data_IF_151018392432
#
_entry.id   IF_151018392432
#
_cell.length_a   1.000
_cell.length_b   1.000
_cell.length_c   1.000
_cell.angle_alpha   90.00
_cell.angle_beta   90.00
_cell.angle_gamma   90.00
#
_symmetry.space_group_name_H-M   'P 1'
#
loop_
_entity.id
_entity.type
_entity.pdbx_description
1 polymer ?
#
# COMPACT_ATOMS: atom_id res chain seq x y z
N UNK A 1 -44.89 -26.00 -9.82
CA UNK A 1 -43.47 -25.81 -10.68
C UNK A 1 -43.25 -24.44 -11.06
N UNK A 2 -43.05 -23.19 -10.72
CA UNK A 2 -42.54 -22.13 -10.92
C UNK A 2 -41.60 -21.72 -11.93
N UNK A 3 -41.73 -21.76 -13.37
CA UNK A 3 -40.60 -21.03 -14.06
C UNK A 3 -39.60 -20.50 -13.53
N UNK A 4 -38.44 -20.44 -12.97
CA UNK A 4 -38.07 -19.43 -13.37
C UNK A 4 -37.96 -18.09 -14.70
N UNK A 5 -37.58 -16.96 -14.58
CA UNK A 5 -37.26 -16.58 -15.76
C UNK A 5 -35.97 -16.74 -15.93
N UNK A 6 -35.59 -16.71 -17.44
CA UNK A 6 -34.38 -16.73 -18.29
C UNK A 6 -33.95 -15.28 -17.63
N UNK A 7 -32.57 -15.50 -17.09
CA UNK A 7 -31.79 -14.77 -17.15
C UNK A 7 -31.00 -13.76 -18.40
N UNK A 8 -31.91 -12.88 -18.43
CA UNK A 8 -31.20 -12.20 -19.47
C UNK A 8 -29.65 -11.39 -19.29
N UNK A 9 -29.12 -12.17 -20.75
CA UNK A 9 -27.26 -11.82 -20.66
C UNK A 9 -27.23 -10.06 -21.24
N UNK A 10 -27.38 -9.08 -20.09
CA UNK A 10 -27.23 -7.84 -20.48
C UNK A 10 -25.46 -8.14 -21.46
N UNK A 11 -25.82 -7.75 -22.53
CA UNK A 11 -24.27 -7.24 -23.44
C UNK A 11 -23.44 -6.41 -22.52
N UNK A 12 -22.28 -6.71 -22.14
CA UNK A 12 -21.31 -5.87 -21.54
C UNK A 12 -21.03 -4.75 -22.39
N UNK A 13 -21.46 -3.42 -21.08
CA UNK A 13 -21.22 -2.11 -21.57
C UNK A 13 -19.70 -2.18 -21.67
N UNK A 14 -19.34 -1.35 -23.78
CA UNK A 14 -18.29 -0.56 -23.74
C UNK A 14 -17.54 0.02 -22.34
N UNK A 15 -16.25 0.02 -22.43
CA UNK A 15 -15.11 0.71 -21.47
C UNK A 15 -15.50 2.47 -21.82
N UNK A 16 -15.78 3.49 -20.93
CA UNK A 16 -15.64 4.64 -21.21
C UNK A 16 -13.77 5.13 -21.20
N UNK A 17 -13.58 5.83 -21.91
CA UNK A 17 -12.27 6.39 -21.38
C UNK A 17 -11.90 7.01 -20.04
N UNK A 18 -13.10 7.41 -19.20
CA UNK A 18 -12.84 7.51 -18.10
C UNK A 18 -13.04 6.33 -17.33
N UNK A 19 -13.09 5.23 -17.48
CA UNK A 19 -13.34 4.10 -16.98
C UNK A 19 -11.91 3.58 -16.93
N UNK A 20 -11.53 3.53 -18.17
CA UNK A 20 -9.72 3.26 -18.50
C UNK A 20 -8.78 3.80 -17.57
N UNK A 21 -9.21 5.47 -17.40
CA UNK A 21 -8.40 6.11 -16.42
C UNK A 21 -8.90 5.43 -14.85
N UNK A 22 -9.43 5.95 -14.22
CA UNK A 22 -9.78 5.16 -13.18
C UNK A 22 -9.01 4.01 -13.03
N UNK A 23 -9.33 2.74 -13.71
CA UNK A 23 -8.98 1.39 -13.57
C UNK A 23 -7.18 1.93 -13.88
N UNK A 24 -6.34 2.51 -14.50
CA UNK A 24 -4.88 3.17 -14.67
C UNK A 24 -4.60 3.28 -13.51
N UNK A 25 -5.22 4.69 -12.57
CA UNK A 25 -5.42 5.05 -11.51
C UNK A 25 -4.72 4.24 -10.53
N UNK A 26 -6.09 2.97 -10.33
CA UNK A 26 -6.22 2.25 -8.98
C UNK A 26 -5.11 1.27 -9.45
N UNK A 27 -4.54 0.64 -10.37
CA UNK A 27 -3.56 -0.28 -10.88
C UNK A 27 -2.39 0.51 -10.33
N UNK A 28 -1.82 1.54 -10.24
CA UNK A 28 -0.97 2.46 -10.61
C UNK A 28 -1.21 2.41 -9.15
N UNK A 29 -2.15 2.42 -8.39
CA UNK A 29 -1.97 2.47 -6.53
C UNK A 29 -1.55 1.26 -6.07
N UNK A 30 -2.06 0.34 -6.27
CA UNK A 30 -1.42 -0.96 -6.00
C UNK A 30 -0.23 -1.03 -6.50
N UNK A 31 0.20 -0.84 -7.62
CA UNK A 31 1.64 -1.09 -8.19
C UNK A 31 2.86 -0.51 -7.57
N UNK A 32 2.70 0.95 -7.24
CA UNK A 32 3.05 1.67 -5.88
C UNK A 32 3.14 1.06 -4.64
N UNK A 33 2.26 0.66 -3.82
CA UNK A 33 2.44 0.17 -2.50
C UNK A 33 3.01 -1.39 -2.83
N UNK A 34 3.34 -2.02 -3.65
CA UNK A 34 3.84 -3.26 -4.09
C UNK A 34 5.48 -2.93 -4.15
N UNK A 35 5.61 -1.98 -5.19
CA UNK A 35 6.77 -1.33 -5.32
C UNK A 35 7.48 -0.89 -3.58
N UNK A 36 7.23 -0.34 -3.24
CA UNK A 36 7.70 0.26 -1.83
C UNK A 36 7.71 -1.02 -0.59
N UNK A 37 7.40 -2.15 -0.69
CA UNK A 37 7.66 -3.62 -0.30
C UNK A 37 9.12 -3.84 -0.52
N UNK A 38 9.18 -3.93 -1.89
CA UNK A 38 10.37 -4.44 -2.57
C UNK A 38 11.36 -3.17 -2.25
N UNK A 39 11.49 -2.33 -2.69
CA UNK A 39 12.15 -1.66 -2.13
C UNK A 39 12.85 -1.44 -0.69
N UNK A 40 12.07 -1.67 0.32
CA UNK A 40 12.62 -1.92 1.74
C UNK A 40 13.05 -3.25 1.62
N UNK A 41 12.61 -4.16 1.40
CA UNK A 41 13.20 -5.61 1.52
C UNK A 41 14.44 -5.54 0.68
N UNK A 42 14.83 -4.68 -0.16
CA UNK A 42 15.92 -4.85 -0.52
C UNK A 42 17.35 -4.31 0.27
N UNK A 43 16.72 -2.91 0.54
CA UNK A 43 17.74 -2.04 1.37
C UNK A 43 17.19 -2.17 3.14
N UNK A 44 17.02 -3.29 3.01
CA UNK A 44 17.33 -3.92 4.66
C UNK A 44 18.37 -3.87 5.38
N UNK A 45 19.25 -4.15 4.40
CA UNK A 45 21.03 -4.29 4.89
C UNK A 45 21.24 -3.18 5.22
N UNK A 46 20.93 -2.18 3.96
CA UNK A 46 21.48 -0.46 4.43
C UNK A 46 20.53 0.02 5.54
N UNK A 47 19.07 -0.10 5.96
CA UNK A 47 18.00 0.50 7.07
C UNK A 47 18.76 -0.28 8.21
N UNK A 48 18.71 -1.21 8.25
CA UNK A 48 19.77 -2.07 9.20
C UNK A 48 20.63 -1.35 10.05
N UNK A 49 21.77 -0.72 9.29
CA UNK A 49 22.92 -0.13 9.65
C UNK A 49 23.03 1.12 9.85
N UNK A 50 21.74 2.14 8.60
CA UNK A 50 21.66 3.23 9.05
C UNK A 50 20.79 3.41 10.40
N UNK A 51 19.69 3.36 11.12
CA UNK A 51 18.99 3.23 12.09
C UNK A 51 18.75 2.33 13.37
N UNK A 52 19.83 1.26 13.07
CA UNK A 52 20.41 1.13 14.80
C UNK A 52 21.79 0.94 15.07
N UNK A 53 22.08 1.05 16.38
CA UNK A 53 23.51 1.06 16.81
C UNK A 53 24.75 -0.09 16.23
N UNK A 54 25.63 0.74 15.93
CA UNK A 54 26.93 -0.29 15.32
C UNK A 54 27.35 -1.20 16.28
N UNK A 55 27.02 -1.48 17.67
CA UNK A 55 27.56 -2.15 18.70
C UNK A 55 26.56 -3.28 18.81
N UNK A 56 25.80 -3.24 17.98
CA UNK A 56 24.60 -4.62 18.00
C UNK A 56 24.93 -5.97 16.97
N UNK A 57 24.74 -6.46 17.48
CA UNK A 57 25.19 -7.98 16.55
C UNK A 57 24.45 -7.50 15.51
N UNK A 58 25.03 -8.21 13.63
CA UNK A 58 24.31 -8.59 12.57
C UNK A 58 22.66 -8.58 12.66
N UNK A 59 22.67 -10.16 13.29
CA UNK A 59 21.80 -10.93 13.24
C UNK A 59 20.42 -9.93 13.89
N UNK A 60 20.78 -9.07 14.68
CA UNK A 60 19.76 -8.82 15.95
C UNK A 60 19.10 -7.40 14.91
N UNK A 61 20.34 -7.01 13.86
CA UNK A 61 19.79 -5.65 13.61
C UNK A 61 18.90 -6.02 12.32
N UNK A 62 18.84 -6.78 11.61
CA UNK A 62 18.10 -7.59 10.50
C UNK A 62 17.19 -8.28 10.83
N UNK A 63 16.91 -9.05 12.45
CA UNK A 63 15.73 -9.18 12.93
C UNK A 63 14.50 -8.10 13.23
N UNK A 64 15.17 -6.83 13.47
CA UNK A 64 14.47 -6.02 13.98
C UNK A 64 14.13 -5.11 13.03
N UNK A 65 15.10 -5.09 11.77
CA UNK A 65 14.90 -4.03 10.50
C UNK A 65 13.39 -5.08 9.77
N UNK A 66 13.20 -6.82 9.52
CA UNK A 66 12.34 -7.31 9.20
C UNK A 66 11.28 -7.26 10.36
N UNK A 67 11.04 -7.27 11.43
CA UNK A 67 10.34 -6.61 12.47
C UNK A 67 9.67 -5.75 12.24
N UNK A 68 9.93 -4.73 11.91
CA UNK A 68 9.72 -3.66 11.89
C UNK A 68 8.31 -3.27 10.26
N UNK A 69 9.34 -3.82 8.76
CA UNK A 69 8.87 -4.83 8.33
C UNK A 69 7.08 -5.07 8.03
N UNK A 70 7.14 -6.81 9.45
CA UNK A 70 6.28 -7.31 9.65
C UNK A 70 5.23 -6.53 10.24
N UNK A 71 5.23 -5.48 11.28
CA UNK A 71 4.64 -4.78 12.00
C UNK A 71 3.89 -3.98 11.21
N UNK A 72 4.49 -3.09 10.15
CA UNK A 72 3.80 -2.18 8.84
C UNK A 72 2.97 -2.89 7.84
N UNK A 73 3.14 -4.49 7.49
CA UNK A 73 3.09 -5.41 6.58
C UNK A 73 1.47 -5.51 7.75
N UNK A 74 1.42 -5.86 8.66
CA UNK A 74 0.22 -6.26 9.95
C UNK A 74 -1.00 -4.97 9.61
N UNK A 75 -0.02 -3.42 9.91
CA UNK A 75 -1.07 -1.98 9.56
C UNK A 75 -2.07 -2.19 8.35
N UNK A 76 -1.47 -3.49 7.24
CA UNK A 76 -2.51 -3.10 5.91
C UNK A 76 -3.79 -2.91 6.23
N UNK A 77 -3.94 -4.38 7.10
CA UNK A 77 -5.38 -4.67 6.93
C UNK A 77 -6.49 -3.67 8.01
N UNK A 78 -6.16 -3.09 8.66
CA UNK A 78 -5.87 -1.94 9.31
C UNK A 78 -6.53 -0.61 8.75
N UNK A 79 -5.08 -0.46 8.34
CA UNK A 79 -5.48 0.78 7.10
C UNK A 79 -6.70 0.41 5.98
N UNK A 80 -6.50 -0.93 5.49
CA UNK A 80 -7.55 -0.96 4.40
C UNK A 80 -8.91 -1.07 5.01
N UNK A 81 -9.33 -1.30 6.17
CA UNK A 81 -10.60 -1.23 6.91
C UNK A 81 -11.15 0.40 7.41
N UNK A 82 -9.94 1.31 7.53
CA UNK A 82 -10.12 2.59 8.00
C UNK A 82 -10.55 3.05 6.16
N UNK A 83 -9.41 2.85 5.23
CA UNK A 83 -9.66 3.36 4.20
C UNK A 83 -11.29 2.84 3.55
N UNK A 84 -11.67 1.99 3.77
CA UNK A 84 -12.82 1.36 2.92
C UNK A 84 -13.73 1.90 3.30
N UNK A 85 -14.10 2.21 5.14
CA UNK A 85 -15.22 2.63 5.20
C UNK A 85 -14.87 4.25 5.14
N UNK A 86 -13.77 4.99 5.28
CA UNK A 86 -14.15 6.66 4.84
C UNK A 86 -14.41 6.64 2.84
N UNK A 87 -14.35 5.34 2.52
CA UNK A 87 -13.82 5.49 0.91
C UNK A 87 -15.73 5.48 0.58
N UNK A 88 -16.24 4.68 1.42
CA UNK A 88 -17.90 4.70 1.40
C UNK A 88 -18.41 6.39 1.14
N UNK A 89 -17.75 6.23 2.27
CA UNK A 89 -18.56 8.31 3.34
C UNK A 89 -17.72 9.48 2.09
N UNK A 90 -16.52 9.35 1.98
CA UNK A 90 -16.37 10.74 1.37
C UNK A 90 -16.20 10.59 -0.49
N UNK A 91 -16.07 9.32 -0.41
CA UNK A 91 -16.16 9.12 -2.40
C UNK A 91 -15.05 8.90 -2.46
N UNK A 92 -14.25 7.51 -3.80
CA UNK A 92 -13.49 6.95 -4.20
C UNK A 92 -12.52 7.62 -4.68
N UNK A 93 -12.50 9.02 -5.43
CA UNK A 93 -11.34 9.58 -5.67
C UNK A 93 -11.02 10.73 -4.47
N UNK A 94 -11.29 11.20 -3.49
CA UNK A 94 -10.66 11.39 -2.35
C UNK A 94 -10.05 10.53 -2.06
N UNK A 95 -10.76 9.20 -1.36
CA UNK A 95 -9.81 8.17 -0.52
C UNK A 95 -8.22 7.86 -1.55
N UNK A 96 -8.44 7.61 -3.42
CA UNK A 96 -7.68 7.31 -4.01
C UNK A 96 -5.99 8.03 -3.76
N UNK A 97 -6.71 9.68 -3.75
CA UNK A 97 -5.57 10.73 -3.89
C UNK A 97 -5.09 10.68 -1.78
N UNK A 98 -5.86 10.09 -1.14
CA UNK A 98 -5.72 10.72 0.34
C UNK A 98 -4.56 9.33 0.79
N UNK A 99 -4.55 7.82 0.28
CA UNK A 99 -3.96 6.58 -0.15
C UNK A 99 -2.70 6.93 -0.45
N UNK A 100 -2.33 7.93 -1.48
CA UNK A 100 -1.21 8.07 -2.12
C UNK A 100 -0.54 9.25 -1.29
N UNK A 101 -1.13 10.44 -0.77
CA UNK A 101 -0.68 10.70 0.21
C UNK A 101 -0.12 10.53 1.51
N UNK A 102 -0.68 9.42 1.87
CA UNK A 102 -0.55 8.69 3.66
C UNK A 102 0.71 7.75 2.69
N UNK A 103 0.88 7.29 1.89
CA UNK A 103 2.19 6.78 1.33
C UNK A 103 3.23 7.38 0.63
N UNK A 104 3.37 8.79 0.04
CA UNK A 104 4.70 9.14 0.30
C UNK A 104 5.24 10.27 1.40
N UNK A 105 4.11 10.36 2.37
CA UNK A 105 4.56 11.46 3.59
C UNK A 105 5.40 10.64 4.82
N UNK A 106 5.21 9.33 4.56
CA UNK A 106 6.13 8.54 5.56
C UNK A 106 7.48 7.89 4.81
N UNK A 107 7.36 7.61 3.82
CA UNK A 107 8.88 7.80 2.67
C UNK A 107 9.55 8.89 2.58
N UNK A 108 9.04 9.76 2.52
CA UNK A 108 9.80 11.17 2.44
C UNK A 108 9.99 11.49 4.38
N UNK A 109 9.62 11.19 5.27
CA UNK A 109 9.91 11.36 6.79
C UNK A 109 11.07 9.78 6.92
N UNK A 110 11.12 8.94 6.65
CA UNK A 110 12.17 8.19 6.40
C UNK A 110 13.45 8.82 5.75
N UNK A 111 13.53 9.10 4.57
CA UNK A 111 14.70 9.39 4.29
C UNK A 111 15.30 11.51 5.19
N UNK A 112 14.35 11.82 5.68
CA UNK A 112 14.76 12.87 6.37
C UNK A 112 15.16 12.64 7.86
N UNK A 113 14.66 11.27 8.49
CA UNK A 113 14.98 11.06 9.86
C UNK A 113 16.65 10.88 9.80
N UNK A 114 17.16 11.26 11.28
CA UNK A 114 19.04 11.29 11.20
C UNK A 114 19.41 9.68 11.53
N UNK A 115 20.32 9.12 11.42
CA UNK A 115 20.81 8.03 11.05
C UNK A 115 21.83 8.26 12.14
N UNK A 116 22.52 6.51 12.99
CA UNK A 116 23.44 6.36 13.83
C UNK A 116 24.70 6.20 12.97
N UNK A 117 25.33 6.89 11.52
CA UNK A 117 26.34 6.89 11.20
C UNK A 117 27.13 8.39 11.46
#
# INVERSE_FOLDING_TARGET
MSSVPPSSTQPARPLTRSDYKTLSLSALGGALEFYDFIIFVFFAAVVGKLFFPVDMPDWLRMMQTFGIFAAGYLARPLGGIIMAHFGDLLGRKKMFTLSIFMMAVPTLIMGLLPTYA
#
